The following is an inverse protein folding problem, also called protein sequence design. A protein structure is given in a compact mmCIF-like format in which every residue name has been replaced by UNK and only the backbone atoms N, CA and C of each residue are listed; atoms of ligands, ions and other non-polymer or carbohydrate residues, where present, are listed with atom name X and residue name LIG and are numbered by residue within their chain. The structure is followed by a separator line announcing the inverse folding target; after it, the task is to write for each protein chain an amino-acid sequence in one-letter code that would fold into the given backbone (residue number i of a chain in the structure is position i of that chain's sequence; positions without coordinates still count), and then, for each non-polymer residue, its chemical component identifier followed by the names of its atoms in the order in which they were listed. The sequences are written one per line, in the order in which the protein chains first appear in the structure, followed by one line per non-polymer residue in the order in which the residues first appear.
data_IF_783850611184
#
_entry.id   IF_783850611184
#
_cell.length_a   1.000
_cell.length_b   1.000
_cell.length_c   1.000
_cell.angle_alpha   90.00
_cell.angle_beta   90.00
_cell.angle_gamma   90.00
#
_symmetry.space_group_name_H-M   'P 1'
#
loop_
_entity.id
_entity.type
_entity.pdbx_description
1 polymer ?
#
# COMPACT_ATOMS: atom_id res chain seq x y z
N UNK A 1 -8.56 42.95 0.22
CA UNK A 1 -8.11 41.94 0.79
C UNK A 1 -7.80 40.59 0.50
N UNK A 2 -6.88 40.08 -0.29
CA UNK A 2 -6.42 39.14 -0.47
C UNK A 2 -6.67 37.82 0.22
N UNK A 3 -7.31 36.81 -0.23
CA UNK A 3 -7.87 35.75 0.57
C UNK A 3 -6.92 34.27 0.09
N UNK A 4 -6.03 34.22 0.92
CA UNK A 4 -4.51 33.16 1.17
C UNK A 4 -5.81 31.56 1.39
N UNK A 5 -7.20 31.95 2.04
CA UNK A 5 -7.11 30.61 2.71
C UNK A 5 -8.64 30.96 2.29
N UNK A 6 -9.72 29.74 2.34
CA UNK A 6 -11.16 29.66 2.13
C UNK A 6 -11.74 27.98 2.45
N UNK A 7 -12.54 28.23 3.77
CA UNK A 7 -13.55 27.05 3.67
C UNK A 7 -14.86 27.11 4.00
N UNK A 8 -15.27 26.62 3.27
CA UNK A 8 -16.87 26.57 3.09
C UNK A 8 -17.36 24.92 3.98
N UNK A 9 -18.37 25.46 5.04
CA UNK A 9 -19.29 24.09 5.33
C UNK A 9 -20.56 24.61 5.59
N UNK A 10 -21.46 23.69 4.70
CA UNK A 10 -23.15 23.70 4.98
C UNK A 10 -23.17 22.67 5.94
N UNK A 11 -24.11 23.08 6.99
CA UNK A 11 -25.06 22.00 8.16
C UNK A 11 -26.47 22.71 8.48
N UNK A 12 -27.35 22.23 8.38
CA UNK A 12 -28.63 22.43 8.60
C UNK A 12 -29.12 23.34 7.95
N UNK A 13 -28.80 23.80 6.28
CA UNK A 13 -29.39 24.78 5.53
C UNK A 13 -28.78 26.12 5.89
N UNK A 14 -27.83 26.28 6.74
CA UNK A 14 -26.61 27.53 7.23
C UNK A 14 -25.42 27.40 6.60
N UNK A 15 -25.03 28.51 5.98
CA UNK A 15 -23.35 28.06 5.55
C UNK A 15 -22.76 28.73 6.49
N UNK A 16 -21.19 28.27 6.81
CA UNK A 16 -20.52 28.70 7.78
C UNK A 16 -19.22 28.74 7.43
N UNK A 17 -18.46 29.53 7.30
CA UNK A 17 -16.97 29.71 6.56
C UNK A 17 -16.09 30.15 7.11
N UNK A 18 -14.36 29.88 6.80
CA UNK A 18 -13.11 30.29 7.39
C UNK A 18 -12.52 31.12 6.69
N UNK A 19 -12.66 32.20 6.02
CA UNK A 19 -11.55 32.91 5.69
C UNK A 19 -9.92 33.12 6.54
N UNK A 20 -8.94 32.99 5.53
CA UNK A 20 -7.67 33.76 5.88
C UNK A 20 -7.21 34.91 5.05
N UNK A 21 -6.73 36.23 5.14
CA UNK A 21 -6.93 37.29 4.20
C UNK A 21 -5.57 37.96 5.01
N UNK A 22 -4.87 38.89 4.13
CA UNK A 22 -3.72 39.67 4.19
C UNK A 22 -4.48 40.98 3.95
N UNK A 23 -3.89 41.81 4.62
CA UNK A 23 -4.03 43.12 4.20
C UNK A 23 -2.21 43.81 4.28
N UNK A 24 -1.83 44.03 3.12
CA UNK A 24 -0.41 44.50 2.56
C UNK A 24 -0.67 46.14 3.68
N UNK A 25 1.16 46.41 3.37
CA UNK A 25 1.15 47.54 4.46
C UNK A 25 0.98 49.03 3.22
N UNK A 26 0.60 50.05 3.60
CA UNK A 26 0.14 51.37 2.67
C UNK A 26 0.25 52.60 2.82
N UNK A 27 0.68 53.21 2.45
CA UNK A 27 0.70 54.98 2.89
C UNK A 27 -0.57 55.60 1.94
N UNK A 28 -1.28 55.80 3.52
CA UNK A 28 -2.78 57.29 2.88
C UNK A 28 -2.49 58.23 3.63
N UNK A 29 -2.42 59.37 3.16
CA UNK A 29 -2.36 60.85 3.58
C UNK A 29 -1.34 61.11 4.62
N UNK A 30 -0.43 60.49 4.01
CA UNK A 30 1.28 61.04 5.17
C UNK A 30 1.24 59.82 6.25
N UNK A 31 0.33 58.63 6.20
CA UNK A 31 0.40 57.91 7.70
C UNK A 31 0.64 56.48 7.05
N UNK A 32 1.60 55.76 7.56
CA UNK A 32 1.62 54.55 7.53
C UNK A 32 0.61 53.84 8.27
N UNK A 33 0.40 52.69 7.51
CA UNK A 33 -0.91 51.30 7.58
C UNK A 33 -0.12 50.31 7.42
N UNK A 34 0.21 49.87 8.55
CA UNK A 34 1.13 48.24 8.93
C UNK A 34 0.01 47.43 8.13
N UNK A 35 0.70 46.25 7.48
CA UNK A 35 0.01 45.13 6.73
C UNK A 35 -0.20 44.12 8.57
N UNK A 36 -1.14 43.56 8.49
CA UNK A 36 -1.88 42.36 8.76
C UNK A 36 -2.11 41.07 8.20
N UNK A 37 -2.47 39.76 9.03
CA UNK A 37 -2.94 39.13 8.35
C UNK A 37 -4.01 38.74 9.57
N UNK A 38 -5.12 37.95 8.56
CA UNK A 38 -6.86 38.05 9.34
C UNK A 38 -7.23 36.62 9.49
N UNK A 39 -8.17 36.20 10.43
CA UNK A 39 -8.78 35.47 10.36
C UNK A 39 -10.15 36.07 10.01
N UNK A 40 -11.17 35.58 9.46
CA UNK A 40 -12.57 35.84 9.37
C UNK A 40 -13.53 34.65 9.39
N UNK A 41 -14.11 34.37 10.39
CA UNK A 41 -15.29 33.40 10.55
C UNK A 41 -16.40 33.61 10.69
N UNK A 42 -17.19 33.06 9.89
CA UNK A 42 -19.00 34.01 9.14
C UNK A 42 -19.69 32.83 9.09
N UNK A 43 -21.33 33.97 9.09
CA UNK A 43 -22.09 32.59 9.02
C UNK A 43 -23.03 33.61 7.65
N UNK A 44 -24.59 32.94 7.77
CA UNK A 44 -25.48 33.98 6.69
C UNK A 44 -25.77 35.20 7.71
N UNK A 45 -25.65 34.97 9.08
CA UNK A 45 -25.94 36.85 10.16
C UNK A 45 -24.85 37.45 9.94
N UNK A 46 -23.40 36.88 10.17
CA UNK A 46 -22.49 37.91 9.74
C UNK A 46 -20.94 37.00 9.82
N UNK A 47 -20.17 38.71 9.55
CA UNK A 47 -18.64 38.16 10.10
C UNK A 47 -18.20 38.39 11.18
N UNK A 48 -17.18 37.76 11.34
CA UNK A 48 -16.30 38.28 12.75
C UNK A 48 -14.78 37.95 11.94
N UNK A 49 -14.17 39.55 12.17
CA UNK A 49 -12.75 39.45 11.91
C UNK A 49 -11.28 39.45 12.95
N UNK A 50 -10.82 39.12 13.04
CA UNK A 50 -9.65 38.65 14.09
C UNK A 50 -8.36 39.26 13.20
N UNK A 51 -7.48 40.07 13.47
CA UNK A 51 -6.82 40.37 13.87
C UNK A 51 -5.61 39.79 14.38
N UNK A 52 -4.63 38.42 13.62
CA UNK A 52 -3.49 38.54 14.07
C UNK A 52 -2.26 39.32 14.47
N UNK A 53 -1.80 39.14 15.37
CA UNK A 53 -0.29 39.43 15.71
C UNK A 53 0.66 38.72 14.65
N UNK A 54 2.27 39.25 14.26
CA UNK A 54 3.10 38.67 13.82
C UNK A 54 3.31 37.95 14.97
N UNK A 55 3.41 37.16 16.07
CA UNK A 55 3.90 35.81 16.38
C UNK A 55 3.07 35.05 15.88
N UNK A 56 1.66 34.92 16.37
CA UNK A 56 0.29 34.10 15.93
C UNK A 56 0.51 33.92 14.33
N UNK A 57 0.46 34.97 13.52
CA UNK A 57 0.38 34.72 11.98
C UNK A 57 1.76 33.50 12.10
N UNK A 58 2.97 33.68 12.74
CA UNK A 58 3.99 33.06 12.25
C UNK A 58 4.10 31.54 13.01
N UNK A 59 3.31 31.42 14.07
CA UNK A 59 3.37 29.77 14.74
C UNK A 59 2.14 29.12 13.80
N UNK A 60 1.12 30.16 13.32
CA UNK A 60 0.48 29.65 12.26
C UNK A 60 1.02 28.67 11.27
N UNK A 61 1.96 29.64 10.60
CA UNK A 61 2.32 29.20 9.02
C UNK A 61 3.40 28.14 9.30
N UNK A 62 4.37 28.18 10.75
CA UNK A 62 4.79 27.15 11.15
C UNK A 62 4.20 25.61 11.20
N UNK A 63 3.32 25.71 11.65
CA UNK A 63 2.41 24.29 11.70
C UNK A 63 2.05 24.12 11.16
N UNK A 64 1.77 25.08 9.88
CA UNK A 64 1.01 24.54 8.92
C UNK A 64 2.17 23.53 7.74
N UNK A 65 3.25 24.47 7.74
CA UNK A 65 4.35 23.66 7.21
C UNK A 65 4.70 22.49 7.77
N UNK A 66 4.87 22.50 8.81
CA UNK A 66 5.39 21.28 9.66
C UNK A 66 4.20 19.89 9.88
N UNK A 67 2.98 20.14 9.79
CA UNK A 67 2.16 19.27 9.43
C UNK A 67 2.41 18.90 8.30
N UNK A 68 2.02 19.41 7.17
CA UNK A 68 2.06 18.99 5.49
C UNK A 68 3.65 18.16 5.28
N UNK A 69 4.57 18.39 6.13
CA UNK A 69 6.15 17.91 5.99
C UNK A 69 5.77 16.56 6.35
N UNK A 70 4.81 15.89 7.69
CA UNK A 70 4.43 14.82 8.41
C UNK A 70 3.93 14.05 7.56
N UNK A 71 2.86 14.58 6.91
CA UNK A 71 1.88 13.75 6.07
C UNK A 71 2.48 13.66 4.99
N UNK A 72 3.30 14.05 4.35
CA UNK A 72 4.27 13.41 3.09
C UNK A 72 4.93 12.48 3.52
N UNK A 73 5.59 12.57 4.99
CA UNK A 73 6.27 11.67 5.28
C UNK A 73 5.63 10.41 5.40
N UNK A 74 5.01 10.43 6.78
CA UNK A 74 3.53 9.15 6.72
C UNK A 74 3.37 8.91 5.41
N UNK A 75 2.85 9.38 4.37
CA UNK A 75 2.22 8.93 3.10
C UNK A 75 3.41 8.17 1.84
N UNK A 76 4.93 8.54 2.16
CA UNK A 76 5.70 7.62 1.67
C UNK A 76 6.32 6.42 2.57
N UNK A 77 5.53 6.16 4.10
CA UNK A 77 5.80 5.08 4.77
C UNK A 77 5.22 4.35 4.20
N UNK A 78 3.57 4.72 4.09
CA UNK A 78 2.54 3.97 4.50
C UNK A 78 2.40 3.26 2.53
N UNK A 79 2.40 3.67 1.80
CA UNK A 79 2.80 3.52 0.41
C UNK A 79 3.83 2.08 0.32
N UNK A 80 4.67 2.32 0.91
CA UNK A 80 6.27 1.31 1.22
C UNK A 80 5.77 0.05 1.59
N UNK A 81 4.91 0.31 3.18
CA UNK A 81 4.20 -0.77 3.55
C UNK A 81 2.95 -1.33 2.90
N UNK A 82 2.48 -0.73 1.94
CA UNK A 82 1.14 -1.09 1.13
C UNK A 82 1.84 -2.34 -0.07
N UNK A 83 2.69 -1.63 -0.16
CA UNK A 83 3.70 -2.63 -1.29
C UNK A 83 4.49 -3.72 -0.90
N UNK A 84 5.03 -3.81 -0.02
CA UNK A 84 5.49 -4.91 1.22
C UNK A 84 4.38 -6.01 1.07
N UNK A 85 3.33 -5.23 1.75
CA UNK A 85 2.35 -6.44 1.66
C UNK A 85 1.78 -7.10 1.09
N UNK A 86 1.73 -6.13 -0.17
CA UNK A 86 1.22 -6.51 -1.49
C UNK A 86 2.55 -7.97 -2.08
N UNK A 87 3.59 -7.90 -1.94
CA UNK A 87 5.12 -8.42 -2.26
C UNK A 87 4.77 -9.81 -1.55
N UNK A 88 4.63 -9.47 0.05
CA UNK A 88 4.14 -11.02 0.66
C UNK A 88 3.39 -11.73 0.42
N UNK A 89 2.01 -11.04 -0.07
CA UNK A 89 0.74 -11.50 -0.14
C UNK A 89 1.07 -12.83 -1.53
N UNK A 90 1.83 -11.87 -2.91
CA UNK A 90 1.48 -12.80 -3.55
C UNK A 90 2.90 -13.64 -4.08
N UNK A 91 4.13 -13.44 -2.94
CA UNK A 91 4.88 -14.77 -2.51
C UNK A 91 4.13 -15.92 -2.28
N UNK A 92 3.59 -15.41 -0.69
CA UNK A 92 2.50 -16.69 -0.41
C UNK A 92 1.66 -17.33 -1.31
N UNK A 93 0.77 -16.71 -2.36
CA UNK A 93 0.04 -17.29 -3.18
C UNK A 93 0.91 -18.12 -4.36
N UNK A 94 2.10 -17.37 -4.61
CA UNK A 94 2.80 -18.36 -5.30
C UNK A 94 3.41 -19.56 -4.82
N UNK A 95 3.47 -19.85 -3.14
CA UNK A 95 4.09 -20.95 -2.51
C UNK A 95 2.92 -21.97 -2.64
N UNK A 96 1.69 -21.63 -2.24
CA UNK A 96 0.36 -21.82 -2.11
C UNK A 96 0.47 -23.04 -3.54
N UNK A 97 0.18 -22.00 -4.84
CA UNK A 97 0.53 -23.10 -6.25
C UNK A 97 1.67 -23.92 -5.98
N UNK A 98 2.65 -23.66 -5.83
CA UNK A 98 4.08 -24.62 -5.71
C UNK A 98 3.52 -25.77 -5.16
N UNK A 99 2.87 -25.79 -3.91
CA UNK A 99 2.55 -26.66 -3.01
C UNK A 99 1.84 -27.34 -3.77
N UNK A 100 0.62 -26.81 -4.29
CA UNK A 100 -0.62 -27.89 -4.80
C UNK A 100 0.38 -28.68 -6.57
N UNK A 101 1.00 -27.92 -7.05
CA UNK A 101 1.55 -28.83 -8.41
C UNK A 101 2.41 -30.00 -7.41
N UNK A 102 3.51 -29.48 -6.49
CA UNK A 102 3.67 -30.64 -5.95
C UNK A 102 3.33 -31.89 -5.18
N UNK A 103 1.98 -31.61 -4.43
CA UNK A 103 1.23 -32.48 -3.89
C UNK A 103 0.58 -33.59 -5.14
N UNK A 104 -0.10 -32.78 -6.20
CA UNK A 104 -0.51 -33.20 -7.41
C UNK A 104 -0.07 -34.39 -8.16
N UNK A 105 1.13 -33.98 -8.26
CA UNK A 105 2.37 -34.80 -9.00
C UNK A 105 3.15 -35.57 -7.91
N UNK A 106 3.34 -35.39 -6.83
CA UNK A 106 3.30 -36.42 -5.87
C UNK A 106 2.48 -37.43 -5.66
N UNK A 107 0.96 -37.50 -5.64
CA UNK A 107 -0.27 -38.29 -5.56
C UNK A 107 -0.40 -39.02 -7.01
N UNK A 108 -0.04 -38.18 -8.29
CA UNK A 108 0.31 -39.40 -9.32
C UNK A 108 1.20 -40.46 -9.43
N UNK A 109 2.23 -39.38 -8.60
CA UNK A 109 3.22 -40.66 -8.39
C UNK A 109 3.22 -42.02 -8.11
N UNK A 110 2.58 -42.02 -6.52
CA UNK A 110 1.84 -42.89 -5.80
C UNK A 110 1.37 -43.45 -6.34
N UNK A 111 -0.12 -42.93 -7.12
CA UNK A 111 -1.18 -44.28 -7.97
C UNK A 111 -0.32 -44.83 -8.86
N UNK A 112 0.79 -44.27 -9.46
CA UNK A 112 1.53 -44.91 -10.70
C UNK A 112 2.38 -45.79 -10.08
N UNK A 113 2.62 -46.35 -9.23
CA UNK A 113 3.82 -47.12 -8.13
C UNK A 113 4.42 -46.43 -7.89
N UNK A 114 5.43 -45.17 -7.96
CA UNK A 114 6.51 -44.37 -7.93
C UNK A 114 7.02 -44.22 -8.48
N UNK A 115 6.77 -44.19 -10.04
CA UNK A 115 7.29 -43.99 -11.09
C UNK A 115 6.24 -43.56 -12.48
N UNK A 116 6.80 -42.77 -12.93
CA UNK A 116 6.06 -42.11 -14.27
C UNK A 116 6.70 -41.55 -15.13
N UNK A 117 6.72 -41.28 -16.61
CA UNK A 117 7.19 -40.31 -17.65
C UNK A 117 7.17 -39.14 -17.46
N UNK A 118 7.52 -38.07 -18.27
CA UNK A 118 7.39 -36.60 -18.08
C UNK A 118 6.20 -36.67 -19.25
N UNK A 119 5.75 -37.00 -20.16
CA UNK A 119 5.06 -37.29 -21.08
C UNK A 119 3.54 -37.74 -20.34
N UNK A 120 3.39 -38.59 -19.77
CA UNK A 120 2.11 -39.14 -19.16
C UNK A 120 2.19 -38.38 -17.76
N UNK A 121 2.70 -37.27 -17.05
CA UNK A 121 2.72 -36.29 -16.00
C UNK A 121 2.24 -35.07 -17.20
N UNK A 122 2.77 -34.84 -17.94
CA UNK A 122 2.05 -33.63 -19.35
C UNK A 122 0.93 -33.78 -19.96
N UNK A 123 0.34 -35.24 -20.18
CA UNK A 123 -0.66 -35.48 -20.63
C UNK A 123 -1.88 -35.29 -19.50
N UNK A 124 -1.78 -35.96 -18.79
CA UNK A 124 -2.78 -35.98 -17.36
C UNK A 124 -2.66 -35.22 -16.42
N UNK A 125 -1.51 -34.55 -16.13
CA UNK A 125 -1.82 -33.44 -15.16
C UNK A 125 -1.44 -31.82 -16.10
N UNK A 126 -0.92 -32.24 -17.20
CA UNK A 126 -1.00 -31.06 -17.64
C UNK A 126 0.76 -30.22 -17.93
N UNK A 127 0.75 -29.34 -19.20
CA UNK A 127 2.21 -28.82 -19.34
C UNK A 127 2.71 -27.61 -18.10
N UNK A 128 2.47 -27.38 -17.20
CA UNK A 128 2.61 -27.11 -15.85
C UNK A 128 3.52 -27.58 -15.05
N UNK A 129 2.40 -28.83 -14.76
CA UNK A 129 3.42 -29.84 -13.99
C UNK A 129 4.57 -30.39 -14.50
N UNK A 130 4.57 -30.80 -15.80
CA UNK A 130 5.62 -31.24 -16.58
C UNK A 130 6.45 -30.45 -16.37
N UNK A 131 6.91 -28.97 -16.10
CA UNK A 131 7.65 -27.86 -16.41
C UNK A 131 7.86 -27.47 -14.99
N UNK A 132 7.35 -27.88 -14.18
CA UNK A 132 7.60 -27.84 -12.40
C UNK A 132 8.60 -28.91 -12.14
N UNK A 133 8.51 -30.01 -12.84
CA UNK A 133 9.37 -31.48 -12.40
C UNK A 133 11.00 -30.74 -12.21
N UNK A 134 11.79 -30.05 -12.76
CA UNK A 134 12.93 -29.60 -12.68
C UNK A 134 13.24 -29.20 -10.92
N UNK A 135 12.14 -28.11 -10.69
CA UNK A 135 11.85 -27.38 -9.85
C UNK A 135 12.11 -28.39 -8.41
N UNK A 136 10.78 -29.76 -8.44
CA UNK A 136 11.07 -30.86 -7.50
C UNK A 136 12.62 -31.44 -7.61
N UNK A 137 13.09 -31.82 -8.31
CA UNK A 137 14.50 -32.46 -8.85
C UNK A 137 15.17 -31.97 -8.07
N UNK A 138 15.34 -30.55 -8.25
CA UNK A 138 16.80 -29.37 -7.82
C UNK A 138 16.45 -29.65 -5.94
N UNK A 139 14.99 -29.43 -5.14
CA UNK A 139 14.15 -29.40 -3.69
C UNK A 139 14.44 -31.18 -3.29
N UNK A 140 14.75 -31.88 -4.60
CA UNK A 140 15.57 -33.47 -3.92
C UNK A 140 13.60 -34.63 -3.95
N UNK A 141 12.43 -33.64 -4.51
CA UNK A 141 11.79 -34.66 -4.31
C UNK A 141 11.15 -35.67 -4.94
N UNK A 142 11.94 -35.54 -6.48
CA UNK A 142 11.58 -36.39 -7.46
C UNK A 142 13.05 -36.73 -7.94
N UNK A 143 13.39 -37.79 -8.69
CA UNK A 143 14.75 -38.22 -9.46
C UNK A 143 14.08 -38.20 -10.97
N UNK A 144 14.70 -37.37 -11.63
CA UNK A 144 14.75 -37.21 -13.46
C UNK A 144 16.20 -38.09 -14.11
N UNK A 145 15.49 -39.25 -15.12
CA UNK A 145 16.79 -40.26 -15.33
C UNK A 145 15.46 -40.08 -17.00
N UNK A 146 16.34 -39.41 -17.56
CA UNK A 146 15.85 -38.61 -18.89
C UNK A 146 14.46 -38.68 -19.22
N UNK A 147 13.32 -39.26 -19.72
CA UNK A 147 12.08 -39.49 -19.69
C UNK A 147 11.26 -39.81 -18.40
N UNK A 148 11.81 -40.57 -17.81
CA UNK A 148 11.32 -41.41 -16.33
C UNK A 148 11.49 -40.07 -15.52
N UNK A 149 10.52 -40.53 -14.43
CA UNK A 149 10.44 -39.44 -13.08
C UNK A 149 9.85 -40.26 -12.26
N UNK A 150 10.83 -40.51 -10.60
CA UNK A 150 10.46 -41.47 -9.83
C UNK A 150 10.64 -40.53 -8.14
N UNK A 151 9.53 -41.29 -7.74
CA UNK A 151 9.99 -40.55 -6.51
C UNK A 151 11.19 -40.68 -5.84
N UNK A 152 11.58 -39.34 -5.05
CA UNK A 152 12.81 -39.25 -4.23
C UNK A 152 12.33 -40.17 -2.87
N UNK A 153 12.21 -41.63 -2.25
CA UNK A 153 11.73 -42.05 -0.89
C UNK A 153 13.10 -41.45 0.02
N UNK A 154 14.29 -41.11 -0.30
CA UNK A 154 15.35 -40.91 0.30
C UNK A 154 15.23 -39.68 1.65
N UNK A 155 14.13 -39.46 1.89
CA UNK A 155 14.03 -38.02 3.30
C UNK A 155 12.64 -38.01 3.85
N UNK A 156 12.36 -38.81 4.84
CA UNK A 156 11.24 -38.53 5.88
C UNK A 156 9.85 -38.49 5.26
N UNK A 157 9.46 -39.65 5.28
CA UNK A 157 8.40 -40.18 5.47
C UNK A 157 7.98 -39.81 6.91
N UNK A 158 7.23 -38.57 7.80
CA UNK A 158 7.19 -38.80 9.01
C UNK A 158 5.88 -39.84 9.40
N UNK A 159 6.00 -40.92 9.87
CA UNK A 159 5.32 -42.07 10.12
C UNK A 159 4.34 -41.73 11.72
N UNK A 160 3.62 -40.74 11.30
CA UNK A 160 2.19 -40.65 12.15
C UNK A 160 1.05 -40.03 11.69
N UNK A 161 0.19 -41.47 11.08
CA UNK A 161 -0.97 -41.67 10.87
C UNK A 161 -0.97 -42.79 10.66
N UNK A 162 -0.94 -43.89 11.46
CA UNK A 162 -1.73 -45.18 11.88
C UNK A 162 -2.38 -44.92 13.07
#
# INVERSE_FOLDING_TARGET
MPIIVRKTHEKDGKKIYIRIGESPPAVKEGKIKEGAFFIIVGDDEGEKKIRLTDQEALDIAYRIITIYQMHIRIYRKLDKMVYQEYKHRMENIKKEEEKELENDIIKFLIRSGGEATIEEIRDLLGVKHADYLHVMERNGLVILKGNKVSINMGGKVDEKTI
#
